data_IF_409175030139
#
_entry.id   IF_409175030139
#
_cell.length_a   1.000
_cell.length_b   1.000
_cell.length_c   1.000
_cell.angle_alpha   90.00
_cell.angle_beta   90.00
_cell.angle_gamma   90.00
#
_symmetry.space_group_name_H-M   'P 1'
#
loop_
_entity.id
_entity.type
_entity.pdbx_description
1 polymer ?
#
# COMPACT_ATOMS: atom_id res chain seq x y z
N UNK A 1 -50.02 -50.07 -64.41
CA UNK A 1 -50.04 -49.06 -65.05
C UNK A 1 -48.91 -47.50 -64.53
N UNK A 2 -48.52 -46.88 -64.94
CA UNK A 2 -46.91 -46.21 -64.51
C UNK A 2 -47.05 -44.47 -64.37
N UNK A 3 -46.44 -43.63 -63.34
CA UNK A 3 -45.91 -42.36 -63.37
C UNK A 3 -46.99 -41.61 -62.31
N UNK A 4 -46.64 -40.62 -61.13
CA UNK A 4 -45.55 -40.12 -61.18
C UNK A 4 -45.46 -39.74 -60.05
N UNK A 5 -44.87 -38.36 -59.44
CA UNK A 5 -44.51 -37.29 -59.92
C UNK A 5 -43.26 -36.34 -59.64
N UNK A 6 -43.00 -36.12 -58.39
CA UNK A 6 -41.56 -35.02 -57.99
C UNK A 6 -41.59 -34.40 -56.20
N UNK A 7 -40.28 -34.68 -56.18
CA UNK A 7 -39.65 -33.90 -55.27
C UNK A 7 -40.17 -33.81 -53.35
N UNK A 8 -38.84 -33.92 -52.73
CA UNK A 8 -38.10 -33.48 -52.39
C UNK A 8 -37.72 -33.95 -50.99
N UNK A 9 -36.14 -33.31 -50.09
CA UNK A 9 -35.52 -33.24 -49.18
C UNK A 9 -34.74 -34.64 -48.36
N UNK A 10 -33.85 -34.33 -48.22
CA UNK A 10 -33.03 -34.57 -46.87
C UNK A 10 -32.69 -36.17 -46.26
N UNK A 11 -31.82 -36.13 -45.35
CA UNK A 11 -31.04 -36.98 -43.84
C UNK A 11 -30.58 -38.14 -44.47
N UNK A 12 -29.54 -38.45 -43.58
CA UNK A 12 -28.21 -38.73 -42.86
C UNK A 12 -27.98 -40.15 -43.23
N UNK A 13 -26.68 -40.49 -42.54
CA UNK A 13 -25.46 -42.08 -43.27
C UNK A 13 -26.11 -43.10 -42.67
N UNK A 14 -26.02 -44.24 -42.10
CA UNK A 14 -24.06 -44.61 -42.53
C UNK A 14 -23.47 -45.64 -43.05
N UNK A 15 -22.51 -46.31 -42.63
CA UNK A 15 -22.21 -47.71 -42.65
C UNK A 15 -20.40 -47.78 -42.07
N UNK A 16 -20.38 -49.02 -42.38
CA UNK A 16 -18.52 -49.92 -41.89
C UNK A 16 -18.17 -51.00 -42.81
N UNK A 17 -16.89 -50.65 -43.20
CA UNK A 17 -16.53 -52.29 -43.72
C UNK A 17 -15.10 -52.13 -43.36
N UNK A 18 -15.05 -53.52 -42.79
CA UNK A 18 -14.01 -54.69 -42.66
C UNK A 18 -11.94 -54.05 -42.26
N UNK A 19 -11.08 -53.99 -41.51
CA UNK A 19 -10.93 -55.44 -40.38
C UNK A 19 -8.98 -56.12 -41.24
N UNK A 20 -8.65 -56.02 -39.89
CA UNK A 20 -8.03 -57.03 -40.32
C UNK A 20 -6.98 -57.30 -38.89
N UNK A 21 -6.40 -58.79 -38.79
CA UNK A 21 -6.09 -59.09 -37.33
C UNK A 21 -4.86 -58.82 -36.49
N UNK A 22 -4.66 -59.13 -35.26
CA UNK A 22 -3.88 -58.56 -34.02
C UNK A 22 -2.88 -59.27 -34.17
N UNK A 23 -1.88 -58.59 -33.48
CA UNK A 23 -0.32 -59.62 -33.27
C UNK A 23 0.15 -59.23 -31.93
N UNK A 24 0.34 -60.24 -31.54
CA UNK A 24 0.79 -60.12 -30.08
C UNK A 24 2.04 -58.95 -28.92
N UNK A 25 0.98 -58.31 -28.37
CA UNK A 25 1.88 -57.51 -27.24
C UNK A 25 2.51 -58.00 -26.44
N UNK A 26 4.38 -57.60 -27.13
CA UNK A 26 5.79 -58.03 -26.03
C UNK A 26 5.06 -56.59 -24.64
N UNK A 27 5.51 -57.19 -23.77
CA UNK A 27 5.46 -56.37 -22.62
C UNK A 27 6.86 -55.86 -22.24
N UNK A 28 7.35 -54.52 -22.93
CA UNK A 28 8.38 -54.26 -22.64
C UNK A 28 8.36 -53.53 -21.13
N UNK A 29 9.54 -53.49 -19.93
CA UNK A 29 9.93 -53.39 -19.18
C UNK A 29 9.72 -51.91 -19.01
N UNK A 30 8.73 -51.21 -18.21
CA UNK A 30 7.88 -49.48 -17.73
C UNK A 30 9.35 -49.12 -16.86
N UNK A 31 10.78 -48.79 -17.59
CA UNK A 31 11.66 -47.92 -17.38
C UNK A 31 11.09 -46.70 -16.68
N UNK A 32 10.72 -46.63 -15.37
CA UNK A 32 10.27 -45.27 -14.84
C UNK A 32 11.58 -44.18 -15.30
N UNK A 33 11.49 -43.15 -15.90
CA UNK A 33 12.53 -42.32 -16.25
C UNK A 33 12.07 -41.00 -14.81
N UNK A 34 12.87 -40.56 -13.75
CA UNK A 34 12.43 -39.75 -12.86
C UNK A 34 11.68 -38.31 -13.35
N UNK A 35 10.87 -38.04 -12.85
CA UNK A 35 10.17 -36.51 -13.47
C UNK A 35 10.88 -35.39 -12.82
N UNK A 36 11.52 -34.85 -13.28
CA UNK A 36 12.57 -33.86 -12.69
C UNK A 36 11.17 -32.83 -12.65
N UNK A 37 10.46 -32.77 -11.68
CA UNK A 37 9.82 -31.67 -10.83
C UNK A 37 10.47 -30.22 -11.60
N UNK A 38 9.54 -30.06 -12.77
CA UNK A 38 10.22 -27.85 -12.79
C UNK A 38 10.32 -27.16 -11.47
N UNK A 39 11.52 -26.50 -11.17
CA UNK A 39 11.28 -25.80 -10.12
C UNK A 39 10.29 -25.03 -9.76
N UNK A 40 9.57 -24.80 -8.57
CA UNK A 40 8.53 -24.21 -8.03
C UNK A 40 8.64 -22.74 -8.70
N UNK A 41 8.27 -21.96 -9.70
CA UNK A 41 7.67 -20.42 -9.76
C UNK A 41 7.58 -19.46 -8.96
N UNK A 42 8.90 -18.97 -7.60
CA UNK A 42 8.55 -18.62 -7.09
C UNK A 42 8.41 -17.26 -7.25
N UNK A 43 6.89 -16.54 -6.60
CA UNK A 43 5.91 -15.49 -7.07
C UNK A 43 7.08 -14.57 -6.95
N UNK A 44 7.80 -13.66 -7.98
CA UNK A 44 8.05 -12.63 -7.75
C UNK A 44 7.33 -11.17 -7.50
N UNK A 45 7.33 -11.30 -5.60
CA UNK A 45 6.73 -10.28 -5.36
C UNK A 45 6.84 -9.06 -5.52
N UNK A 46 6.08 -8.52 -6.61
CA UNK A 46 6.29 -7.00 -7.37
C UNK A 46 6.44 -5.68 -6.38
N UNK A 47 7.18 -5.17 -6.50
CA UNK A 47 7.89 -4.10 -5.76
C UNK A 47 6.91 -3.13 -5.93
N UNK A 48 6.16 -2.42 -4.66
CA UNK A 48 5.19 -1.28 -4.59
C UNK A 48 5.79 0.02 -5.08
N UNK A 49 5.07 0.01 -6.06
CA UNK A 49 5.69 1.77 -6.60
C UNK A 49 5.38 2.65 -5.57
N UNK A 50 6.48 3.06 -5.43
CA UNK A 50 7.27 4.43 -4.36
C UNK A 50 5.55 5.55 -3.34
N UNK A 51 5.08 6.04 -4.47
CA UNK A 51 3.41 7.00 -4.45
C UNK A 51 2.27 5.87 -3.73
N UNK A 52 2.41 4.38 -4.35
CA UNK A 52 1.69 3.71 -4.08
C UNK A 52 1.72 3.54 -2.19
N UNK A 53 3.04 3.92 -1.63
CA UNK A 53 3.79 3.34 -0.08
C UNK A 53 2.78 4.83 0.78
N UNK A 54 3.26 5.85 0.03
CA UNK A 54 2.92 7.21 0.47
C UNK A 54 1.89 7.29 0.36
N UNK A 55 0.43 6.79 -0.10
CA UNK A 55 -1.21 7.01 -0.24
C UNK A 55 -0.98 5.61 0.84
N UNK A 56 -1.00 5.08 1.49
CA UNK A 56 -1.05 4.08 2.15
C UNK A 56 -0.56 4.59 3.94
N UNK A 57 0.14 5.16 3.66
CA UNK A 57 1.14 5.92 5.43
C UNK A 57 -0.05 7.13 5.27
N UNK A 58 -0.32 8.04 4.24
CA UNK A 58 -1.29 8.83 4.37
C UNK A 58 -2.43 8.79 5.37
N UNK A 59 -3.22 7.34 4.50
CA UNK A 59 -4.66 7.14 4.47
C UNK A 59 -4.55 6.36 6.05
N UNK A 60 -3.54 5.39 7.00
CA UNK A 60 -3.16 4.82 8.26
C UNK A 60 -3.06 6.20 8.55
N UNK A 61 -2.41 7.38 8.86
CA UNK A 61 -2.27 8.21 9.62
C UNK A 61 -3.13 9.13 10.11
N UNK A 62 -4.24 9.16 8.97
CA UNK A 62 -5.47 10.05 8.94
C UNK A 62 -6.53 8.77 9.50
N UNK A 63 -6.86 7.55 9.21
CA UNK A 63 -7.32 6.62 10.19
C UNK A 63 -6.93 6.26 11.66
N UNK A 64 -5.66 6.84 12.04
CA UNK A 64 -5.50 6.51 13.80
C UNK A 64 -4.64 7.62 13.84
N UNK A 65 -5.50 8.24 15.15
CA UNK A 65 -4.79 9.35 16.41
C UNK A 65 -3.60 9.08 17.17
N UNK A 66 -2.66 7.80 16.91
CA UNK A 66 -1.58 7.50 17.95
C UNK A 66 -0.48 8.66 17.74
N UNK A 67 0.21 8.89 18.89
CA UNK A 67 1.28 9.85 18.82
C UNK A 67 2.47 8.98 17.91
N UNK A 68 3.20 10.16 16.85
CA UNK A 68 4.03 9.95 16.13
C UNK A 68 5.73 10.24 16.90
N UNK A 69 5.48 11.31 17.75
CA UNK A 69 7.17 11.25 18.56
C UNK A 69 6.84 10.85 19.52
N UNK A 70 8.64 10.02 19.66
CA UNK A 70 9.13 8.84 20.20
C UNK A 70 9.12 9.97 21.90
N UNK A 71 8.46 9.43 22.75
CA UNK A 71 8.42 10.70 23.67
C UNK A 71 9.08 10.54 25.04
N UNK A 72 10.40 9.67 24.55
CA UNK A 72 11.68 10.17 25.71
C UNK A 72 11.96 11.42 24.71
N UNK A 73 12.69 11.59 23.37
CA UNK A 73 13.41 12.90 22.88
C UNK A 73 12.52 13.69 23.18
N UNK A 74 10.86 13.88 22.64
CA UNK A 74 10.06 14.60 23.64
C UNK A 74 10.30 15.61 24.76
N UNK A 75 10.64 14.35 25.70
CA UNK A 75 10.98 14.55 26.89
C UNK A 75 11.57 15.02 27.34
N UNK A 76 13.17 15.37 26.68
CA UNK A 76 14.21 15.40 26.48
C UNK A 76 14.20 17.15 26.37
N UNK A 77 13.78 17.44 25.14
CA UNK A 77 13.20 18.37 24.10
C UNK A 77 12.79 19.59 25.28
N UNK A 78 11.61 18.88 26.17
CA UNK A 78 10.74 19.90 26.74
C UNK A 78 11.65 20.40 28.22
N UNK A 79 12.33 19.38 28.45
CA UNK A 79 12.87 19.50 29.94
C UNK A 79 14.69 21.00 29.65
N UNK A 80 14.69 20.71 28.02
CA UNK A 80 16.12 21.58 27.73
C UNK A 80 14.95 22.57 27.25
N UNK A 81 14.40 22.91 26.85
CA UNK A 81 13.91 24.16 26.39
C UNK A 81 13.48 24.88 27.85
N UNK A 82 13.35 24.22 28.75
CA UNK A 82 12.39 24.45 30.05
C UNK A 82 13.94 25.39 30.67
N UNK A 83 15.29 24.54 30.91
CA UNK A 83 16.77 24.61 31.51
C UNK A 83 16.84 25.91 30.88
N UNK A 84 16.79 25.80 28.94
CA UNK A 84 17.53 27.54 28.62
C UNK A 84 16.59 28.84 29.20
N UNK A 85 15.81 28.19 29.33
CA UNK A 85 14.60 29.87 30.09
C UNK A 85 14.89 29.97 31.48
N UNK A 86 14.99 29.55 32.35
CA UNK A 86 15.32 29.38 33.76
C UNK A 86 17.00 30.14 33.84
N UNK A 87 17.44 29.95 33.30
CA UNK A 87 19.23 31.16 32.79
C UNK A 87 18.66 32.31 32.38
N UNK A 88 17.23 32.43 32.19
CA UNK A 88 17.24 33.56 31.36
C UNK A 88 16.24 34.36 32.99
N UNK A 89 16.29 34.28 33.93
CA UNK A 89 15.89 35.09 35.08
C UNK A 89 14.10 34.99 35.48
N UNK A 90 13.98 33.71 35.30
CA UNK A 90 12.81 32.98 35.69
C UNK A 90 12.62 31.78 36.66
N UNK A 91 12.12 31.71 38.03
CA UNK A 91 11.56 30.36 38.78
C UNK A 91 10.58 29.42 38.27
N UNK A 92 10.96 29.17 36.77
CA UNK A 92 10.22 28.34 36.33
C UNK A 92 9.89 26.44 36.87
N UNK A 93 8.75 26.10 37.06
CA UNK A 93 8.41 25.02 37.33
C UNK A 93 9.39 23.72 36.64
N UNK A 94 10.11 22.67 37.58
CA UNK A 94 11.22 21.95 37.48
C UNK A 94 10.59 20.72 36.85
N UNK A 95 9.83 20.04 37.97
CA UNK A 95 8.94 18.90 37.80
C UNK A 95 7.79 18.82 36.82
N UNK A 96 7.44 18.25 36.41
CA UNK A 96 6.33 17.40 35.96
C UNK A 96 5.62 16.36 35.94
N UNK A 97 4.20 16.25 35.59
CA UNK A 97 3.33 15.14 35.91
C UNK A 97 3.57 14.21 34.45
N UNK A 98 3.24 13.01 34.96
CA UNK A 98 3.87 12.39 33.18
C UNK A 98 2.23 12.34 32.49
N UNK A 99 0.86 12.87 32.72
CA UNK A 99 -0.37 13.70 32.12
C UNK A 99 0.09 15.02 31.78
N UNK A 100 1.37 16.00 32.38
CA UNK A 100 1.62 16.70 31.87
C UNK A 100 2.53 16.57 30.32
N UNK A 101 3.31 16.47 30.59
CA UNK A 101 4.23 16.08 29.17
C UNK A 101 3.40 15.01 28.06
N UNK A 102 2.23 14.45 28.24
CA UNK A 102 1.52 13.83 27.42
C UNK A 102 0.73 14.93 26.59
N UNK A 103 -0.32 16.11 27.37
CA UNK A 103 -1.39 17.09 27.02
C UNK A 103 -0.07 17.96 26.05
N UNK A 104 0.98 18.28 26.23
CA UNK A 104 1.86 18.90 25.89
C UNK A 104 2.16 18.53 24.72
N UNK A 105 2.97 16.69 24.67
CA UNK A 105 2.64 16.14 23.47
C UNK A 105 1.68 16.02 22.07
N UNK A 106 0.41 15.98 22.53
CA UNK A 106 -0.89 15.97 21.78
C UNK A 106 -0.97 17.03 21.39
N UNK A 107 -0.92 18.15 22.09
CA UNK A 107 -1.03 19.76 21.59
C UNK A 107 -0.13 20.23 20.58
N UNK A 108 1.19 19.81 20.64
CA UNK A 108 2.44 20.10 19.72
C UNK A 108 2.51 19.25 18.61
N UNK A 109 1.40 18.30 18.46
CA UNK A 109 1.85 17.69 17.46
C UNK A 109 0.32 17.72 16.51
N UNK A 110 -1.01 17.87 16.99
CA UNK A 110 -1.72 18.49 16.70
C UNK A 110 -1.69 20.10 16.11
N UNK A 111 -1.20 20.46 16.67
CA UNK A 111 -0.57 22.28 15.97
C UNK A 111 0.48 21.84 14.72
N UNK A 112 1.51 20.92 14.99
CA UNK A 112 2.18 20.24 13.48
C UNK A 112 1.02 20.02 12.74
N UNK A 113 0.43 19.08 12.80
CA UNK A 113 -0.44 18.36 11.85
C UNK A 113 -0.70 20.00 10.75
N UNK A 114 -1.92 20.65 11.93
CA UNK A 114 -2.42 21.55 11.31
C UNK A 114 -1.87 22.69 10.65
N UNK A 115 -0.54 22.97 11.21
CA UNK A 115 0.30 23.64 10.37
C UNK A 115 1.17 23.22 8.66
N UNK A 116 1.05 21.67 9.24
CA UNK A 116 1.38 20.74 7.79
C UNK A 116 0.35 20.85 6.59
N UNK A 117 -1.20 21.11 7.02
CA UNK A 117 -2.32 20.92 6.21
C UNK A 117 -2.39 22.26 5.34
N UNK A 118 -2.14 23.60 6.24
CA UNK A 118 -1.89 24.71 5.93
C UNK A 118 -1.07 24.76 4.73
N UNK A 119 0.17 24.63 5.22
CA UNK A 119 1.33 24.72 4.38
C UNK A 119 0.96 23.60 3.21
N UNK A 120 0.65 22.42 2.88
CA UNK A 120 0.04 21.80 1.77
C UNK A 120 -0.79 22.26 0.60
N UNK A 121 -1.82 23.43 0.93
CA UNK A 121 -2.20 23.74 0.53
C UNK A 121 -1.86 24.73 -0.07
N UNK A 122 -0.97 25.73 0.41
CA UNK A 122 0.20 26.32 -0.80
C UNK A 122 0.90 25.93 -1.42
N UNK A 123 1.22 24.51 -1.57
CA UNK A 123 1.69 23.42 -2.20
C UNK A 123 1.19 23.65 -3.58
N UNK A 124 -0.27 23.16 -2.74
CA UNK A 124 -0.85 22.72 -4.16
C UNK A 124 -1.45 23.70 -5.23
N UNK A 125 -1.36 25.05 -4.54
CA UNK A 125 -1.98 26.23 -5.10
C UNK A 125 -0.79 26.99 -5.75
N UNK A 126 0.60 26.39 -5.43
CA UNK A 126 1.93 26.89 -6.28
C UNK A 126 2.10 25.50 -7.01
N UNK A 127 1.35 24.44 -7.57
CA UNK A 127 1.18 23.68 -8.58
C UNK A 127 2.05 22.33 -8.36
N UNK A 128 2.84 22.43 -7.29
CA UNK A 128 3.68 20.75 -6.57
C UNK A 128 3.00 20.45 -5.90
N UNK A 129 3.55 19.23 -5.50
CA UNK A 129 3.45 17.95 -4.79
C UNK A 129 4.41 17.65 -3.50
N UNK A 130 5.89 18.00 -3.66
CA UNK A 130 6.84 18.15 -2.66
C UNK A 130 6.62 19.56 -2.17
N UNK A 131 5.60 19.50 -0.68
CA UNK A 131 5.82 20.74 0.45
C UNK A 131 7.56 21.17 0.73
N UNK A 132 7.51 22.71 0.05
CA UNK A 132 8.69 23.74 0.92
C UNK A 132 8.70 24.60 2.56
N UNK A 133 10.36 24.62 2.89
CA UNK A 133 10.28 25.34 3.26
C UNK A 133 9.60 26.98 3.13
N UNK A 134 8.98 27.36 2.12
CA UNK A 134 8.85 28.82 1.59
C UNK A 134 6.93 28.40 2.07
N UNK A 135 6.65 27.04 2.22
CA UNK A 135 5.31 27.27 2.08
C UNK A 135 4.76 26.67 3.70
N UNK A 136 5.14 26.14 4.09
CA UNK A 136 5.63 26.13 5.74
C UNK A 136 5.68 27.99 6.21
N UNK A 137 6.62 28.77 5.99
CA UNK A 137 6.66 30.33 6.12
C UNK A 137 5.83 31.09 5.61
N UNK A 138 5.03 30.65 4.70
CA UNK A 138 3.90 31.36 4.05
C UNK A 138 2.81 31.40 5.08
N UNK A 139 2.27 29.35 4.87
CA UNK A 139 1.36 29.24 5.90
C UNK A 139 1.28 29.73 7.44
N UNK A 140 2.77 30.02 7.90
CA UNK A 140 2.68 31.20 9.19
C UNK A 140 2.21 31.98 9.48
N UNK A 141 2.65 32.95 7.92
CA UNK A 141 2.14 34.09 7.72
C UNK A 141 1.15 34.54 8.14
N UNK A 142 0.11 33.86 6.97
CA UNK A 142 -1.34 33.68 6.82
C UNK A 142 -2.28 33.75 8.00
N UNK A 143 -1.55 32.50 8.96
CA UNK A 143 -2.63 32.49 10.23
C UNK A 143 -1.69 32.94 11.58
N UNK A 144 -1.34 34.31 11.36
CA UNK A 144 -1.05 35.41 12.55
C UNK A 144 -1.67 36.69 11.66
N UNK A 145 -2.29 36.58 10.95
CA UNK A 145 -3.44 38.02 10.11
C UNK A 145 -4.74 37.76 10.70
#
# INVERSE_FOLDING_TARGET
>A
MARSVKSSKTIISPTKSTQTLRAARKKSLSVKTPIILAPEKKSITRRSRPQSHVLKEIKYYQETSNLLMSRLPFTRLVRQTLFNLKSKQQNIVTRFTKTAIHALQESFEAYVVSLFESAYSCTIHAKRVTLYPSDVRLARKLKTK
#
